data_IF_188355718732
#
_entry.id   IF_188355718732
#
_cell.length_a   1.000
_cell.length_b   1.000
_cell.length_c   1.000
_cell.angle_alpha   90.00
_cell.angle_beta   90.00
_cell.angle_gamma   90.00
#
_symmetry.space_group_name_H-M   'P 1'
#
loop_
_entity.id
_entity.type
_entity.pdbx_description
1 polymer ?
#
# COMPACT_ATOMS: atom_id res chain seq x y z
N UNK A 1 -22.25 -16.80 11.31
CA UNK A 1 -20.71 -17.30 11.38
C UNK A 1 -20.04 -16.19 11.40
N UNK A 2 -19.05 -15.87 12.92
CA UNK A 2 -17.73 -14.60 12.75
C UNK A 2 -16.97 -14.90 11.73
N UNK A 3 -16.48 -14.13 10.49
CA UNK A 3 -15.47 -14.73 9.94
C UNK A 3 -13.69 -14.61 10.23
N UNK A 4 -13.16 -15.20 10.64
CA UNK A 4 -12.31 -15.06 11.10
C UNK A 4 -11.24 -14.90 9.86
N UNK A 5 -11.37 -13.71 10.38
CA UNK A 5 -10.21 -12.63 9.16
C UNK A 5 -8.59 -13.25 9.17
N UNK A 6 -8.28 -13.67 10.22
CA UNK A 6 -6.72 -13.65 10.73
C UNK A 6 -6.28 -14.94 9.56
N UNK A 7 -7.23 -15.63 9.09
CA UNK A 7 -6.70 -16.42 7.71
C UNK A 7 -6.51 -16.05 6.52
N UNK A 8 -7.02 -14.70 6.18
CA UNK A 8 -6.11 -13.74 5.66
C UNK A 8 -5.14 -12.65 5.60
N UNK A 9 -4.95 -12.87 6.93
CA UNK A 9 -3.04 -11.79 7.25
C UNK A 9 -2.30 -12.24 6.62
N UNK A 10 -2.09 -13.23 5.90
CA UNK A 10 -0.79 -13.61 4.98
C UNK A 10 -0.82 -13.00 3.86
N UNK A 11 -1.83 -13.25 2.93
CA UNK A 11 -1.85 -12.30 1.75
C UNK A 11 -1.99 -11.07 1.97
N UNK A 12 -2.80 -10.16 3.00
CA UNK A 12 -2.29 -8.87 3.05
C UNK A 12 -1.13 -8.50 3.66
N UNK A 13 -0.35 -9.14 4.34
CA UNK A 13 1.18 -8.65 4.24
C UNK A 13 2.18 -8.97 3.23
N UNK A 14 1.48 -10.01 2.27
CA UNK A 14 2.40 -10.20 1.32
C UNK A 14 2.07 -9.06 0.34
N UNK A 15 0.75 -8.69 0.32
CA UNK A 15 0.54 -7.11 -1.09
C UNK A 15 1.09 -5.89 -0.20
N UNK A 16 1.24 -5.99 1.17
CA UNK A 16 1.58 -4.68 1.40
C UNK A 16 3.41 -4.28 1.47
N UNK A 17 4.11 -5.65 1.63
CA UNK A 17 5.43 -5.84 1.58
C UNK A 17 5.61 -5.45 -0.04
N UNK A 18 4.57 -5.93 -0.81
CA UNK A 18 4.58 -5.57 -2.43
C UNK A 18 4.67 -3.92 -2.70
N UNK A 19 3.64 -3.42 -2.68
CA UNK A 19 3.23 -2.37 -1.96
C UNK A 19 4.17 -1.27 -1.59
N UNK A 20 5.06 -2.20 -0.52
CA UNK A 20 5.67 -0.83 0.26
C UNK A 20 6.88 -0.61 -0.70
N UNK A 21 7.64 -2.20 -1.56
CA UNK A 21 8.59 -1.70 -2.37
C UNK A 21 8.47 -1.12 -3.37
N UNK A 22 7.48 -1.06 -3.86
CA UNK A 22 7.21 -0.18 -5.02
C UNK A 22 6.90 1.05 -4.74
N UNK A 23 6.17 1.46 -3.61
CA UNK A 23 6.51 3.12 -3.12
C UNK A 23 8.04 3.32 -2.99
N UNK A 24 8.48 2.31 -2.36
CA UNK A 24 10.14 2.92 -1.92
C UNK A 24 10.71 2.85 -3.67
N UNK A 25 10.70 2.54 -4.48
CA UNK A 25 10.91 2.59 -5.99
C UNK A 25 10.24 3.88 -6.91
N UNK A 26 9.62 4.18 -6.50
CA UNK A 26 8.69 5.82 -7.00
C UNK A 26 9.19 6.28 -6.18
N UNK A 27 9.22 6.73 -5.19
CA UNK A 27 9.92 7.58 -4.00
C UNK A 27 11.15 7.96 -4.58
N UNK A 28 12.19 6.81 -4.64
CA UNK A 28 13.63 7.17 -4.61
C UNK A 28 13.61 7.66 -6.17
N UNK A 29 12.63 7.54 -7.32
CA UNK A 29 12.83 7.89 -8.83
C UNK A 29 12.22 8.89 -8.99
N UNK A 30 11.17 9.55 -7.79
CA UNK A 30 10.40 11.27 -8.05
C UNK A 30 11.63 12.13 -7.97
N UNK A 31 11.40 12.96 -9.41
CA UNK A 31 11.51 14.86 -9.28
C UNK A 31 11.01 15.43 -8.32
N UNK A 32 11.66 15.25 -7.30
CA UNK A 32 11.45 16.01 -6.40
C UNK A 32 10.78 17.69 -6.83
N UNK A 33 11.98 18.42 -7.81
CA UNK A 33 11.65 19.78 -8.33
C UNK A 33 10.60 20.08 -9.34
N UNK A 34 10.24 18.91 -9.99
CA UNK A 34 8.78 18.59 -10.78
C UNK A 34 8.23 17.48 -11.10
N UNK A 35 7.57 17.01 -10.20
CA UNK A 35 6.94 16.10 -9.65
C UNK A 35 5.83 15.26 -10.65
N UNK A 36 5.92 14.41 -11.48
CA UNK A 36 4.83 14.31 -12.43
C UNK A 36 3.51 13.85 -11.45
N UNK A 37 2.39 13.71 -12.11
CA UNK A 37 1.25 13.35 -11.58
C UNK A 37 0.77 12.04 -11.38
N UNK A 38 1.47 11.41 -12.78
CA UNK A 38 1.19 10.15 -12.69
C UNK A 38 2.41 9.43 -11.27
N UNK A 39 3.06 9.61 -11.21
CA UNK A 39 4.48 9.23 -10.01
C UNK A 39 3.74 9.48 -8.78
N UNK A 40 2.93 10.89 -8.54
CA UNK A 40 2.15 11.17 -7.42
C UNK A 40 1.26 10.29 -7.31
N UNK A 41 -0.04 9.68 -8.42
CA UNK A 41 -0.76 9.01 -8.14
C UNK A 41 -0.57 7.18 -8.15
N UNK A 42 0.64 7.07 -8.55
CA UNK A 42 1.40 6.01 -8.18
C UNK A 42 1.11 5.37 -6.60
N UNK A 43 2.25 6.10 -6.17
CA UNK A 43 2.67 6.27 -4.80
C UNK A 43 1.35 6.23 -3.75
N UNK A 44 0.35 7.64 -3.69
CA UNK A 44 -0.72 7.16 -3.63
C UNK A 44 -1.74 6.29 -3.77
N UNK A 45 -1.92 5.30 -4.62
CA UNK A 45 -2.66 4.26 -5.07
C UNK A 45 -1.56 3.07 -3.77
N UNK A 46 -0.45 2.96 -4.10
CA UNK A 46 0.06 2.09 -3.25
C UNK A 46 0.16 2.10 -1.09
N UNK A 47 -0.59 3.12 -0.90
CA UNK A 47 -0.56 4.19 0.21
C UNK A 47 -2.09 3.65 0.74
N UNK A 48 -2.47 4.10 -0.36
CA UNK A 48 -4.44 3.72 -0.22
C UNK A 48 -4.88 2.65 -0.10
N UNK A 49 -3.78 1.39 -1.00
CA UNK A 49 -4.68 0.29 -0.39
C UNK A 49 -4.12 -0.35 0.80
N UNK A 50 -2.92 -0.26 1.36
CA UNK A 50 -2.47 -0.88 2.52
C UNK A 50 -3.08 -0.10 3.30
N UNK A 51 -3.96 1.31 3.59
CA UNK A 51 -4.87 1.58 4.29
C UNK A 51 -6.03 0.82 4.30
N UNK A 52 -6.39 0.74 3.20
CA UNK A 52 -7.61 0.00 2.88
C UNK A 52 -7.73 -1.28 3.72
N UNK A 53 -6.42 -2.27 3.57
CA UNK A 53 -6.26 -3.76 4.05
C UNK A 53 -6.47 -3.47 5.11
N UNK A 54 -5.59 -2.57 5.61
CA UNK A 54 -5.35 -2.32 7.43
C UNK A 54 -6.45 -1.99 8.07
N UNK A 55 -7.33 -1.10 7.40
CA UNK A 55 -9.29 -0.92 8.30
C UNK A 55 -9.96 -1.86 8.24
N UNK A 56 -9.27 -3.11 6.95
CA UNK A 56 -10.07 -4.20 7.15
C UNK A 56 -9.82 -5.08 7.78
N UNK A 57 -8.83 -5.11 8.71
CA UNK A 57 -8.24 -5.77 9.32
C UNK A 57 -7.98 -5.16 10.59
N UNK A 58 -8.19 -3.85 11.30
CA UNK A 58 -8.79 -3.36 12.73
C UNK A 58 -7.35 -3.23 13.06
N UNK A 59 -6.15 -2.67 12.09
CA UNK A 59 -4.76 -2.37 12.43
C UNK A 59 -5.27 -0.83 12.47
N UNK A 60 -5.11 -0.02 13.87
CA UNK A 60 -5.01 1.38 14.59
C UNK A 60 -3.68 2.14 14.74
#
# INVERSE_FOLDING_TARGET
>A
MNLDLSQFFGAFFEEAEELLVDMERLLLNLDVANPSSDDLNAIFRCAHSIKGGAATFGFT
#
